data_IF_565943022492
#
_entry.id   IF_565943022492
#
_cell.length_a   1.000
_cell.length_b   1.000
_cell.length_c   1.000
_cell.angle_alpha   90.00
_cell.angle_beta   90.00
_cell.angle_gamma   90.00
#
_symmetry.space_group_name_H-M   'P 1'
#
loop_
_entity.id
_entity.type
_entity.pdbx_description
1 polymer ?
#
# COMPACT_ATOMS: atom_id res chain seq x y z
N UNK A 1 22.89 2.62 2.16
CA UNK A 1 21.77 3.02 1.19
C UNK A 1 20.83 2.99 1.37
N UNK A 2 19.82 4.51 1.85
CA UNK A 2 18.79 4.58 2.39
C UNK A 2 17.95 4.28 1.35
N UNK A 3 16.62 4.96 1.89
CA UNK A 3 15.53 4.76 0.96
C UNK A 3 15.09 5.93 0.26
N UNK A 4 14.68 5.91 -0.79
CA UNK A 4 14.82 7.59 -1.69
C UNK A 4 13.34 7.55 -2.23
N UNK A 5 13.21 8.52 -2.82
CA UNK A 5 11.45 8.47 -3.42
C UNK A 5 12.36 9.14 -4.55
N UNK A 6 11.25 8.74 -5.58
CA UNK A 6 11.61 8.54 -7.18
C UNK A 6 10.37 9.05 -7.83
N UNK A 7 10.48 10.53 -8.24
CA UNK A 7 9.37 11.23 -8.86
C UNK A 7 8.76 10.66 -10.43
N UNK A 8 8.66 9.37 -10.27
CA UNK A 8 8.13 8.99 -11.53
C UNK A 8 7.27 9.91 -12.79
N UNK A 9 6.69 9.96 -12.43
CA UNK A 9 5.17 10.79 -12.78
C UNK A 9 5.64 12.31 -14.01
N UNK A 10 7.13 12.74 -13.21
CA UNK A 10 8.14 13.34 -14.42
C UNK A 10 8.70 12.83 -15.66
N UNK A 11 8.55 11.18 -15.19
CA UNK A 11 9.01 10.75 -16.98
C UNK A 11 7.73 10.10 -17.60
N UNK A 12 6.21 10.27 -16.66
CA UNK A 12 5.17 10.40 -17.06
C UNK A 12 5.00 11.00 -18.54
N UNK A 13 5.42 12.50 -17.36
CA UNK A 13 4.96 13.53 -18.15
C UNK A 13 5.62 13.69 -19.39
N UNK A 14 6.90 13.69 -19.31
CA UNK A 14 7.32 13.16 -21.31
C UNK A 14 6.84 12.38 -21.90
N UNK A 15 6.39 10.67 -21.75
CA UNK A 15 5.41 10.30 -22.05
C UNK A 15 4.33 11.11 -22.76
N UNK A 16 3.90 11.70 -22.05
CA UNK A 16 2.28 12.03 -22.44
C UNK A 16 2.58 13.34 -23.49
N UNK A 17 3.62 14.05 -22.89
CA UNK A 17 3.73 15.30 -23.98
C UNK A 17 4.40 14.69 -25.36
N UNK A 18 5.01 13.81 -25.05
CA UNK A 18 5.29 13.02 -27.03
C UNK A 18 3.95 12.78 -27.42
N UNK A 19 2.94 11.99 -26.69
CA UNK A 19 1.88 11.67 -27.39
C UNK A 19 0.64 12.69 -27.44
N UNK A 20 0.63 14.03 -27.34
CA UNK A 20 -0.24 15.17 -27.15
C UNK A 20 -0.82 15.33 -28.78
N UNK A 21 0.04 14.77 -29.79
CA UNK A 21 -0.39 14.70 -31.58
C UNK A 21 -1.19 13.57 -31.76
N UNK A 22 -0.71 12.45 -31.00
CA UNK A 22 -1.61 10.96 -31.92
C UNK A 22 -2.73 11.40 -31.33
N UNK A 23 -3.75 10.40 -32.22
CA UNK A 23 -5.07 9.99 -31.95
C UNK A 23 -5.55 9.68 -30.68
N UNK A 24 -6.07 9.53 -29.91
CA UNK A 24 -6.42 9.16 -28.78
C UNK A 24 -5.95 7.88 -28.12
N UNK A 25 -6.71 6.69 -29.03
CA UNK A 25 -6.25 5.49 -28.87
C UNK A 25 -4.70 5.47 -28.60
N UNK A 26 -4.16 5.84 -29.99
CA UNK A 26 -2.78 5.89 -29.98
C UNK A 26 -1.93 6.48 -29.24
N UNK A 27 -2.16 7.18 -28.65
CA UNK A 27 -1.29 8.34 -27.28
C UNK A 27 -1.94 7.50 -26.35
N UNK A 28 -2.67 6.67 -25.70
CA UNK A 28 -2.88 5.90 -24.40
C UNK A 28 -2.09 4.90 -24.87
N UNK A 29 -2.01 3.80 -26.42
CA UNK A 29 -1.25 2.91 -26.40
C UNK A 29 0.39 2.99 -26.27
N UNK A 30 0.67 4.59 -26.67
CA UNK A 30 2.21 5.38 -26.43
C UNK A 30 3.05 5.52 -25.46
N UNK A 31 2.02 5.59 -24.17
CA UNK A 31 2.13 5.83 -23.20
C UNK A 31 2.18 4.69 -22.23
N UNK A 32 1.32 3.94 -22.59
CA UNK A 32 1.55 2.40 -21.38
C UNK A 32 2.81 1.80 -21.73
N UNK A 33 2.89 1.56 -23.32
CA UNK A 33 4.08 0.87 -23.78
C UNK A 33 5.32 1.08 -23.17
N UNK A 34 5.89 2.85 -23.49
CA UNK A 34 6.89 3.17 -22.53
C UNK A 34 6.64 3.36 -21.21
N UNK A 35 5.69 3.23 -20.06
CA UNK A 35 4.89 2.80 -18.67
C UNK A 35 6.03 1.47 -18.38
N UNK A 36 5.36 0.49 -19.35
CA UNK A 36 6.02 -0.99 -19.62
C UNK A 36 7.20 -0.72 -19.31
N UNK A 37 8.10 -0.48 -20.21
CA UNK A 37 9.63 -0.28 -20.89
C UNK A 37 10.24 0.55 -19.53
N UNK A 38 9.62 1.50 -19.14
CA UNK A 38 9.86 2.09 -17.59
C UNK A 38 10.07 1.52 -16.50
N UNK A 39 8.92 1.08 -16.14
CA UNK A 39 8.88 0.26 -14.97
C UNK A 39 9.76 -1.15 -14.50
N UNK A 40 9.93 -1.68 -16.16
CA UNK A 40 10.46 -2.91 -16.51
C UNK A 40 12.07 -2.23 -15.83
N UNK A 41 12.63 -1.73 -16.12
CA UNK A 41 13.93 -1.05 -16.28
C UNK A 41 13.98 -0.68 -14.78
N UNK A 42 13.34 -0.15 -14.13
CA UNK A 42 13.35 0.55 -12.55
C UNK A 42 13.30 -0.58 -12.21
N UNK A 43 12.46 -1.67 -12.29
CA UNK A 43 12.41 -3.17 -11.34
C UNK A 43 13.56 -4.23 -11.52
N UNK A 44 13.97 -3.69 -12.79
CA UNK A 44 15.55 -4.96 -12.83
C UNK A 44 15.80 -5.47 -12.20
N UNK A 45 16.21 -5.53 -10.84
CA UNK A 45 17.09 -5.79 -10.15
C UNK A 45 16.01 -6.36 -9.29
N UNK A 46 15.12 -6.95 -9.15
CA UNK A 46 13.82 -7.42 -8.39
C UNK A 46 13.87 -8.83 -9.34
N UNK A 47 13.20 -9.91 -8.23
CA UNK A 47 12.46 -11.48 -8.80
C UNK A 47 11.67 -10.63 -10.46
N UNK A 48 11.67 -11.49 -11.40
CA UNK A 48 11.08 -11.60 -12.53
C UNK A 48 9.25 -11.23 -11.98
N UNK A 49 8.76 -12.45 -11.21
CA UNK A 49 7.69 -11.76 -10.81
C UNK A 49 7.51 -10.76 -10.36
N UNK A 50 7.97 -10.07 -9.45
CA UNK A 50 7.85 -8.38 -8.82
C UNK A 50 8.10 -7.62 -10.05
N UNK A 51 9.00 -7.44 -10.80
CA UNK A 51 9.16 -7.02 -12.36
C UNK A 51 7.78 -7.15 -12.72
N UNK A 52 7.27 -7.45 -13.51
CA UNK A 52 5.78 -8.32 -13.69
C UNK A 52 4.43 -7.86 -13.07
N UNK A 53 4.72 -8.30 -12.10
CA UNK A 53 3.35 -7.40 -10.69
C UNK A 53 4.31 -5.95 -11.07
N UNK A 54 5.23 -5.30 -11.08
CA UNK A 54 5.46 -3.89 -11.12
C UNK A 54 4.43 -3.41 -12.24
N UNK A 55 4.79 -3.96 -13.20
CA UNK A 55 4.76 -3.39 -14.69
C UNK A 55 3.04 -3.46 -15.04
N UNK A 56 2.43 -4.65 -14.80
CA UNK A 56 0.65 -4.92 -14.38
C UNK A 56 -0.06 -3.96 -13.57
N UNK A 57 0.95 -3.74 -12.53
CA UNK A 57 -0.17 -2.68 -11.34
C UNK A 57 0.49 -0.94 -11.83
N UNK A 58 1.50 -0.78 -12.87
CA UNK A 58 1.56 0.20 -13.35
C UNK A 58 0.60 1.14 -14.45
N UNK A 59 0.43 0.14 -14.92
CA UNK A 59 -0.28 0.49 -15.96
C UNK A 59 -1.85 0.03 -15.74
N UNK A 60 -2.38 -1.02 -14.89
CA UNK A 60 -3.80 -0.78 -14.08
C UNK A 60 -4.04 0.37 -13.40
N UNK A 61 -2.93 0.79 -13.02
CA UNK A 61 -3.71 2.01 -12.03
C UNK A 61 -3.05 3.68 -12.84
N UNK A 62 -2.69 3.28 -14.26
CA UNK A 62 -2.49 4.60 -15.09
C UNK A 62 -3.61 4.47 -15.79
N UNK A 63 -4.76 3.60 -16.00
CA UNK A 63 -6.01 3.50 -17.14
C UNK A 63 -5.77 3.96 -18.67
N UNK A 64 -6.81 4.24 -19.01
CA UNK A 64 -6.51 4.89 -20.10
C UNK A 64 -6.89 6.41 -20.03
N UNK A 65 -5.83 7.30 -20.19
CA UNK A 65 -5.81 8.84 -19.35
C UNK A 65 -6.34 9.56 -20.79
N UNK A 66 -7.20 9.87 -20.57
CA UNK A 66 -7.10 11.41 -21.35
C UNK A 66 -5.67 12.38 -21.57
N UNK A 67 -5.12 12.59 -22.49
CA UNK A 67 -3.61 12.80 -22.73
C UNK A 67 -3.92 14.42 -22.30
N UNK A 68 -4.34 15.16 -22.56
CA UNK A 68 -4.64 17.03 -21.52
C UNK A 68 -4.70 16.74 -20.10
N UNK A 69 -5.57 15.45 -19.51
CA UNK A 69 -6.17 15.69 -17.94
C UNK A 69 -5.04 14.92 -17.53
N UNK A 70 -3.74 13.75 -18.53
CA UNK A 70 -3.00 13.73 -17.81
C UNK A 70 -2.15 15.01 -17.31
N UNK A 71 -1.64 15.39 -18.65
CA UNK A 71 -1.01 16.35 -18.64
C UNK A 71 -1.34 17.41 -17.03
N UNK A 72 -2.47 17.78 -17.26
CA UNK A 72 -2.99 19.02 -16.23
C UNK A 72 -3.09 18.45 -14.33
N UNK A 73 -2.89 16.79 -14.69
CA UNK A 73 -3.14 16.53 -12.99
C UNK A 73 -1.25 15.92 -12.81
N UNK A 74 -0.37 15.95 -13.76
CA UNK A 74 1.16 16.00 -13.69
C UNK A 74 1.91 17.13 -13.50
N UNK A 75 1.19 18.23 -13.88
CA UNK A 75 1.64 19.44 -13.78
C UNK A 75 1.21 19.76 -12.11
N UNK A 76 0.37 20.00 -11.69
CA UNK A 76 -1.01 20.18 -10.36
C UNK A 76 0.33 19.35 -9.47
N UNK A 77 0.72 18.14 -9.56
CA UNK A 77 1.76 17.25 -8.68
C UNK A 77 2.89 17.45 -8.41
N UNK A 78 3.44 18.40 -9.88
CA UNK A 78 4.77 19.66 -9.39
C UNK A 78 4.56 20.51 -8.53
N UNK A 79 3.80 21.33 -9.26
CA UNK A 79 3.09 22.50 -8.49
C UNK A 79 2.71 21.91 -7.32
N UNK A 80 2.31 21.43 -6.57
CA UNK A 80 2.23 20.66 -5.19
C UNK A 80 3.53 19.81 -5.02
N UNK A 81 4.59 19.85 -5.04
CA UNK A 81 5.88 19.43 -4.54
C UNK A 81 5.45 18.15 -4.41
N UNK A 82 5.17 17.08 -4.76
CA UNK A 82 4.58 15.68 -4.40
C UNK A 82 5.93 14.90 -3.78
N UNK A 83 6.91 15.20 -4.57
CA UNK A 83 8.12 14.58 -4.47
C UNK A 83 8.49 15.22 -2.60
N UNK A 84 8.47 16.28 -2.61
CA UNK A 84 8.76 16.63 -1.50
C UNK A 84 8.27 16.28 -0.33
N UNK A 85 6.70 16.23 -0.50
CA UNK A 85 6.22 16.09 0.26
C UNK A 85 6.55 14.77 0.85
N UNK A 86 6.91 13.62 0.01
CA UNK A 86 6.98 12.40 0.40
C UNK A 86 8.41 12.17 0.82
N UNK A 87 9.49 13.21 0.76
CA UNK A 87 10.96 13.17 0.99
C UNK A 87 10.19 13.42 2.74
N UNK A 88 9.84 14.16 2.77
CA UNK A 88 9.24 15.05 4.44
C UNK A 88 8.78 13.92 5.00
N UNK A 89 7.76 12.97 4.15
CA UNK A 89 6.81 12.02 5.07
C UNK A 89 8.01 10.65 5.39
N UNK A 90 8.69 10.34 4.62
CA UNK A 90 9.63 9.61 4.70
C UNK A 90 10.43 9.56 5.94
N UNK A 91 10.96 11.11 6.05
CA UNK A 91 12.27 11.23 7.30
C UNK A 91 11.57 11.58 8.29
N UNK A 92 9.95 11.38 8.64
CA UNK A 92 9.19 11.22 10.00
C UNK A 92 9.05 10.21 9.98
N UNK A 93 8.99 8.91 8.72
CA UNK A 93 8.64 7.97 9.09
C UNK A 93 10.19 7.03 9.65
N UNK A 94 11.16 7.62 8.91
CA UNK A 94 12.66 6.45 8.97
C UNK A 94 12.99 7.02 10.94
N UNK A 95 12.54 8.13 11.22
CA UNK A 95 13.08 8.85 12.11
C UNK A 95 11.88 8.47 13.43
N UNK A 96 11.00 7.77 13.59
CA UNK A 96 9.82 7.15 14.21
C UNK A 96 10.30 5.42 14.44
N UNK A 97 11.10 4.83 13.17
CA UNK A 97 10.75 3.49 13.18
C UNK A 97 12.69 3.67 12.07
N UNK A 98 13.70 3.79 12.91
CA UNK A 98 14.97 3.36 12.01
C UNK A 98 15.25 2.29 11.55
N UNK A 99 15.90 2.27 9.99
CA UNK A 99 16.43 0.93 9.83
C UNK A 99 17.55 1.06 8.81
N UNK A 100 18.29 1.25 9.31
CA UNK A 100 19.62 1.52 8.30
C UNK A 100 20.12 0.83 7.14
N UNK A 101 19.86 -0.77 7.38
CA UNK A 101 19.80 -1.58 6.95
C UNK A 101 18.99 -2.10 5.80
N UNK A 102 17.75 -1.24 5.54
CA UNK A 102 16.98 -0.76 4.58
C UNK A 102 16.95 -0.13 3.55
N UNK A 103 17.24 -0.72 2.38
CA UNK A 103 17.67 -0.05 0.78
C UNK A 103 16.44 -0.29 0.48
N UNK A 104 15.96 0.47 -0.34
CA UNK A 104 14.29 0.07 -0.99
C UNK A 104 14.20 1.40 -1.88
N UNK A 105 13.53 1.41 -2.99
CA UNK A 105 12.91 2.80 -3.79
C UNK A 105 11.42 3.05 -3.39
N UNK A 106 11.22 4.01 -3.41
CA UNK A 106 9.62 4.53 -3.39
C UNK A 106 9.51 5.37 -5.07
N UNK A 107 9.06 4.85 -5.93
CA UNK A 107 8.11 5.57 -7.00
C UNK A 107 6.85 5.92 -6.87
N UNK A 108 7.00 7.26 -7.17
CA UNK A 108 5.22 8.17 -7.58
C UNK A 108 4.94 8.37 -8.83
N UNK A 109 4.20 7.76 -9.19
CA UNK A 109 3.27 7.32 -10.25
C UNK A 109 2.27 8.42 -10.27
N UNK A 110 1.73 8.74 -11.62
CA UNK A 110 0.28 9.15 -11.69
C UNK A 110 -0.63 7.95 -11.18
N UNK A 111 -2.00 8.39 -10.68
CA UNK A 111 -3.14 7.43 -10.73
C UNK A 111 -4.00 7.35 -11.96
N UNK A 112 -5.40 6.98 -11.98
CA UNK A 112 -5.78 6.84 -13.03
C UNK A 112 -7.22 7.98 -12.79
N UNK A 113 -7.35 8.96 -12.92
CA UNK A 113 -8.46 9.93 -12.79
C UNK A 113 -9.42 9.61 -13.34
N UNK A 114 -10.06 8.91 -13.63
CA UNK A 114 -11.58 7.83 -13.89
C UNK A 114 -11.56 6.96 -12.78
N UNK A 115 -10.75 6.23 -12.07
CA UNK A 115 -11.27 5.41 -10.75
C UNK A 115 -11.63 5.61 -9.67
N UNK A 116 -12.70 5.01 -9.86
CA UNK A 116 -13.79 5.26 -8.65
C UNK A 116 -13.18 5.02 -7.18
N UNK A 117 -12.33 3.65 -7.77
CA UNK A 117 -11.44 3.21 -6.35
C UNK A 117 -10.40 3.73 -5.72
N UNK A 118 -9.53 4.60 -7.23
CA UNK A 118 -8.62 5.81 -6.45
C UNK A 118 -9.15 6.86 -6.05
N UNK A 119 -10.08 7.36 -6.48
CA UNK A 119 -10.31 9.11 -6.01
C UNK A 119 -11.47 8.75 -5.20
N UNK A 120 -12.28 8.00 -4.82
CA UNK A 120 -13.59 7.76 -3.78
C UNK A 120 -12.73 7.15 -2.67
N UNK A 121 -12.57 5.92 -2.79
CA UNK A 121 -12.32 5.04 -1.33
C UNK A 121 -10.73 5.70 -0.52
N UNK A 122 -9.64 5.52 -1.81
CA UNK A 122 -8.63 5.75 -1.03
C UNK A 122 -7.72 7.29 -1.27
N UNK A 123 -9.05 8.10 -1.45
CA UNK A 123 -8.52 9.63 -1.67
C UNK A 123 -7.57 10.40 -2.53
N UNK A 124 -7.53 9.61 -3.70
CA UNK A 124 -6.40 10.16 -4.76
C UNK A 124 -5.30 9.34 -4.23
N UNK A 125 -4.89 8.19 -3.21
CA UNK A 125 -2.98 7.85 -3.30
C UNK A 125 -3.49 6.43 -2.94
N UNK A 126 -2.95 5.43 -3.46
CA UNK A 126 -2.81 4.29 -3.18
C UNK A 126 -0.93 3.89 -3.42
N UNK A 127 -0.84 2.79 -2.16
CA UNK A 127 0.63 2.36 -1.89
C UNK A 127 0.71 0.83 -2.55
N UNK A 128 1.84 0.34 -2.93
CA UNK A 128 2.14 -1.06 -3.36
C UNK A 128 3.70 -1.42 -3.19
N UNK A 129 3.84 -2.46 -2.50
CA UNK A 129 5.14 -2.72 -1.82
C UNK A 129 5.66 -3.87 -3.03
N UNK A 130 6.68 -3.87 -3.67
CA UNK A 130 7.03 -4.96 -4.20
C UNK A 130 8.49 -5.51 -3.07
N UNK A 131 7.72 -6.36 -2.47
CA UNK A 131 8.95 -6.71 -1.22
C UNK A 131 9.87 -6.03 -0.58
N UNK A 132 10.87 -5.76 -0.24
CA UNK A 132 11.71 -4.86 0.54
C UNK A 132 12.05 -3.60 -0.40
N UNK A 133 12.41 -4.09 -1.58
CA UNK A 133 13.73 -3.17 -2.23
C UNK A 133 12.35 -2.37 -3.43
N UNK A 134 11.23 -2.04 -3.47
CA UNK A 134 10.44 -0.81 -4.07
C UNK A 134 8.92 -0.98 -3.32
N UNK A 135 8.84 0.23 -3.81
CA UNK A 135 7.06 0.71 -3.36
C UNK A 135 6.98 1.48 -4.80
N UNK A 136 5.06 1.05 -5.32
CA UNK A 136 4.61 2.22 -6.21
C UNK A 136 3.63 2.84 -5.17
N UNK A 137 3.60 3.69 -5.28
CA UNK A 137 2.51 4.84 -4.95
C UNK A 137 2.17 5.95 -6.08
N UNK A 138 0.68 5.85 -6.34
CA UNK A 138 -0.12 6.08 -7.63
C UNK A 138 -1.17 7.07 -6.67
N UNK A 139 -0.94 8.37 -7.51
CA UNK A 139 -1.08 9.46 -7.14
C UNK A 139 -2.26 10.43 -7.88
N UNK A 140 -3.20 11.07 -7.45
CA UNK A 140 -3.85 11.95 -8.41
C UNK A 140 -4.28 13.02 -7.50
N UNK A 141 -4.03 14.08 -8.37
CA UNK A 141 -4.59 15.42 -7.42
C UNK A 141 -5.59 15.68 -6.65
N UNK A 142 -6.34 15.30 -6.13
CA UNK A 142 -7.84 15.47 -5.36
C UNK A 142 -7.67 16.48 -4.18
N UNK A 143 -8.78 16.98 -3.37
CA UNK A 143 -8.63 17.92 -2.43
C UNK A 143 -7.83 16.68 -1.10
N UNK A 144 -6.94 17.60 -0.37
CA UNK A 144 -6.32 16.61 0.27
C UNK A 144 -5.54 15.82 0.03
N UNK A 145 -4.77 15.49 -1.12
CA UNK A 145 -4.05 14.67 -2.05
C UNK A 145 -2.53 14.20 -1.01
N UNK A 146 -2.24 16.17 -0.64
CA UNK A 146 -1.22 15.73 0.20
C UNK A 146 -0.55 15.05 1.47
N UNK A 147 -1.91 15.68 2.34
CA UNK A 147 -2.06 14.58 3.19
C UNK A 147 -2.38 13.24 3.23
N UNK A 148 -2.63 12.88 1.93
CA UNK A 148 -2.92 11.17 1.85
C UNK A 148 -1.73 11.01 1.06
N UNK A 149 -0.88 11.51 0.32
CA UNK A 149 0.70 11.31 0.04
C UNK A 149 1.30 10.78 0.98
N UNK A 150 1.54 11.50 2.35
CA UNK A 150 2.20 12.05 3.21
C UNK A 150 1.80 10.67 4.25
N UNK A 151 0.56 10.21 4.28
CA UNK A 151 0.26 9.10 5.21
C UNK A 151 0.43 7.40 4.14
N UNK A 152 0.41 7.84 2.84
CA UNK A 152 0.37 6.32 2.61
C UNK A 152 2.04 6.35 2.49
N UNK A 153 2.71 7.04 2.13
CA UNK A 153 4.11 6.89 1.99
C UNK A 153 4.61 6.41 4.18
N UNK A 154 4.49 6.77 4.72
CA UNK A 154 4.34 6.07 6.07
C UNK A 154 4.12 5.02 5.79
N UNK A 155 2.77 4.75 5.35
CA UNK A 155 2.20 2.94 5.89
C UNK A 155 2.95 2.18 4.88
N UNK A 156 3.61 2.63 3.93
CA UNK A 156 4.13 2.11 2.57
C UNK A 156 5.51 1.36 3.26
N UNK A 157 6.27 2.56 3.75
CA UNK A 157 7.45 2.30 4.73
C UNK A 157 7.63 1.06 5.53
N UNK A 158 6.16 1.17 6.33
CA UNK A 158 6.21 0.09 7.79
C UNK A 158 5.98 -1.07 6.84
N UNK A 159 5.62 -1.63 5.62
CA UNK A 159 5.77 -2.69 4.86
C UNK A 159 6.64 -2.67 4.22
N UNK A 160 7.67 -1.83 4.07
CA UNK A 160 9.17 -2.55 3.66
C UNK A 160 9.84 -2.92 5.02
N UNK A 161 9.99 -1.88 5.68
CA UNK A 161 10.69 -2.72 6.90
C UNK A 161 9.85 -4.16 7.13
N UNK A 162 8.26 -4.19 7.11
CA UNK A 162 8.01 -5.92 7.31
C UNK A 162 8.63 -6.77 6.42
N UNK A 163 8.80 -6.59 4.90
CA UNK A 163 8.95 -7.17 4.03
C UNK A 163 10.60 -7.52 4.40
N UNK A 164 11.05 -6.60 5.07
CA UNK A 164 12.92 -7.26 5.88
C UNK A 164 12.90 -7.70 6.27
N UNK A 165 11.75 -7.96 7.74
CA UNK A 165 12.49 -8.74 8.62
C UNK A 165 11.44 -10.21 7.93
N UNK A 166 10.51 -10.32 7.29
CA UNK A 166 9.68 -11.10 7.00
C UNK A 166 9.36 -11.56 5.61
N UNK A 167 10.59 -11.36 5.00
CA UNK A 167 10.88 -11.79 3.45
C UNK A 167 10.00 -12.63 2.69
N UNK A 168 9.03 -12.05 2.02
CA UNK A 168 7.96 -12.81 1.60
C UNK A 168 8.68 -13.20 0.24
N UNK A 169 8.43 -14.20 -0.72
CA UNK A 169 8.01 -14.67 -2.39
C UNK A 169 7.18 -15.09 -2.93
N UNK A 170 7.15 -15.30 -4.20
CA UNK A 170 6.04 -16.10 -4.62
C UNK A 170 6.43 -17.58 -4.82
N UNK A 171 5.73 -18.54 -4.61
CA UNK A 171 5.36 -19.79 -4.77
C UNK A 171 4.42 -20.60 -5.45
N UNK A 172 4.11 -21.09 -6.03
CA UNK A 172 3.16 -21.98 -6.20
C UNK A 172 1.78 -21.03 -6.47
N UNK A 173 1.94 -19.55 -6.77
CA UNK A 173 0.96 -18.98 -7.36
C UNK A 173 0.65 -18.31 -5.87
N UNK A 174 1.08 -18.44 -4.58
CA UNK A 174 0.68 -17.90 -3.32
C UNK A 174 2.02 -17.26 -3.03
N UNK A 175 1.84 -15.94 -1.77
CA UNK A 175 2.59 -15.26 -1.09
C UNK A 175 3.18 -16.64 -0.22
N UNK A 176 4.57 -16.16 0.34
CA UNK A 176 5.20 -17.64 1.53
C UNK A 176 6.57 -16.53 1.86
N UNK A 177 6.37 -17.31 3.24
CA UNK A 177 7.45 -16.68 3.55
C UNK A 177 8.94 -17.47 3.79
N UNK A 178 9.49 -16.90 3.28
CA UNK A 178 11.02 -17.09 2.10
C UNK A 178 11.79 -18.15 3.44
N UNK A 179 11.81 -18.03 4.76
CA UNK A 179 12.54 -18.84 5.45
C UNK A 179 11.46 -20.08 5.86
N UNK A 180 10.53 -20.29 6.06
CA UNK A 180 9.97 -21.36 6.43
C UNK A 180 9.45 -21.71 5.16
N UNK A 181 8.96 -21.22 4.10
CA UNK A 181 8.21 -21.53 3.03
C UNK A 181 6.42 -22.18 3.37
N UNK A 182 6.08 -21.00 4.53
CA UNK A 182 4.29 -21.32 4.93
C UNK A 182 4.17 -20.65 4.08
N UNK A 183 2.81 -20.34 3.81
CA UNK A 183 2.06 -19.68 2.99
C UNK A 183 1.68 -18.85 3.77
N UNK A 184 1.55 -16.91 3.67
CA UNK A 184 0.95 -16.06 4.17
C UNK A 184 -0.84 -16.25 4.33
N UNK A 185 -0.87 -16.12 5.79
CA UNK A 185 -2.41 -16.65 6.21
C UNK A 185 -3.78 -15.35 6.06
N UNK A 186 -4.79 -15.13 6.25
CA UNK A 186 -5.45 -13.95 6.29
C UNK A 186 -4.89 -13.39 7.51
N UNK A 187 -4.82 -13.67 8.36
CA UNK A 187 -4.15 -12.95 10.02
C UNK A 187 -3.10 -12.07 9.57
N UNK A 188 -1.75 -12.57 8.91
CA UNK A 188 -1.04 -12.29 8.86
C UNK A 188 -0.98 -10.63 7.49
N UNK A 189 -2.11 -11.32 6.46
CA UNK A 189 -2.17 -9.84 5.70
C UNK A 189 -2.48 -9.24 6.92
N UNK A 190 -3.89 -9.07 7.40
CA UNK A 190 -4.71 -8.80 8.37
C UNK A 190 -3.96 -7.79 9.21
N UNK A 191 -2.79 -8.31 9.96
CA UNK A 191 -2.15 -7.39 10.62
C UNK A 191 -0.83 -7.03 10.29
N UNK A 192 -0.20 -7.36 8.91
CA UNK A 192 0.43 -6.71 7.85
C UNK A 192 0.08 -5.11 7.78
N UNK A 193 -1.33 -5.03 7.11
CA UNK A 193 -2.38 -3.42 7.04
C UNK A 193 -2.37 -3.16 8.41
N UNK A 194 -2.92 -3.33 9.49
CA UNK A 194 -3.06 -3.04 10.86
C UNK A 194 -1.51 -2.33 11.19
N UNK A 195 -0.23 -2.80 11.15
CA UNK A 195 0.56 -2.47 11.56
C UNK A 195 0.75 -1.32 10.84
N UNK A 196 0.60 -1.05 9.31
CA UNK A 196 1.18 -0.20 8.51
C UNK A 196 0.01 1.00 8.88
N UNK A 197 -1.04 0.79 9.28
CA UNK A 197 -2.39 1.71 9.27
C UNK A 197 -1.67 2.79 11.02
N UNK A 198 -1.83 1.68 11.61
CA UNK A 198 -1.20 2.27 12.91
C UNK A 198 0.20 3.08 12.84
N UNK A 199 1.09 2.46 12.86
CA UNK A 199 2.45 2.74 12.93
C UNK A 199 2.02 4.44 12.04
N UNK A 200 1.44 4.83 11.04
CA UNK A 200 1.40 6.09 10.09
C UNK A 200 0.41 6.89 10.85
N UNK A 201 -0.48 6.04 11.39
CA UNK A 201 -1.39 7.28 12.06
C UNK A 201 -0.57 8.00 13.49
N UNK A 202 0.43 7.03 13.88
CA UNK A 202 1.09 7.18 15.06
C UNK A 202 2.40 8.54 14.91
N UNK A 203 2.76 8.58 13.63
CA UNK A 203 3.55 9.47 12.96
C UNK A 203 2.85 10.90 12.53
N UNK A 204 1.83 10.84 11.74
CA UNK A 204 0.99 11.86 11.40
C UNK A 204 -0.35 11.43 11.69
N UNK A 205 -1.12 12.38 12.07
CA UNK A 205 -2.81 12.20 12.61
C UNK A 205 -3.63 13.35 11.77
N UNK A 206 -3.43 13.65 10.78
CA UNK A 206 -3.80 14.95 9.94
C UNK A 206 -4.76 14.33 8.67
N UNK A 207 -4.64 12.87 8.78
CA UNK A 207 -5.94 11.78 7.89
C UNK A 207 -6.69 11.32 9.10
N UNK A 208 -7.69 10.69 8.13
CA UNK A 208 -8.47 9.60 9.02
C UNK A 208 -9.41 8.70 7.77
N UNK A 209 -8.22 7.90 7.95
CA UNK A 209 -8.29 6.58 6.86
C UNK A 209 -9.77 5.79 7.66
N UNK A 210 -10.71 6.02 6.44
CA UNK A 210 -12.26 5.35 6.36
C UNK A 210 -12.52 3.44 6.93
N UNK A 211 -10.57 2.57 6.38
CA UNK A 211 -10.73 1.44 6.58
C UNK A 211 -10.03 0.89 8.26
N UNK A 212 -10.02 2.18 9.09
CA UNK A 212 -9.52 2.01 10.66
C UNK A 212 -10.69 1.73 10.96
N UNK A 213 -12.04 2.55 10.78
CA UNK A 213 -13.16 2.54 12.06
C UNK A 213 -14.66 1.74 10.97
N UNK A 214 -14.37 0.84 9.85
CA UNK A 214 -15.35 0.65 9.04
C UNK A 214 -16.33 0.26 9.42
N UNK A 215 -16.14 -0.70 10.94
CA UNK A 215 -17.50 -1.59 11.53
C UNK A 215 -17.78 -1.06 12.76
N UNK A 216 -19.06 -0.99 13.03
CA UNK A 216 -19.40 -0.66 14.58
C UNK A 216 -19.32 -2.20 14.84
N UNK A 217 -19.40 -2.04 16.21
CA UNK A 217 -19.17 -2.96 17.59
C UNK A 217 -20.53 -4.09 16.64
N UNK A 218 -21.42 -3.81 16.41
CA UNK A 218 -22.52 -4.64 16.55
C UNK A 218 -21.68 -5.41 14.96
N UNK A 219 -21.75 -5.32 14.23
CA UNK A 219 -20.97 -5.81 12.75
C UNK A 219 -19.80 -6.34 13.74
N UNK A 220 -19.00 -5.85 14.27
CA UNK A 220 -17.81 -6.34 14.79
C UNK A 220 -18.07 -7.78 15.17
N UNK A 221 -18.90 -7.75 16.43
CA UNK A 221 -19.36 -9.11 17.22
C UNK A 221 -19.97 -9.64 15.75
N UNK A 222 -20.84 -9.51 15.00
CA UNK A 222 -21.76 -10.19 13.93
C UNK A 222 -20.78 -10.92 13.05
N UNK A 223 -19.54 -9.84 12.18
CA UNK A 223 -18.32 -10.78 11.55
C UNK A 223 -17.48 -11.59 12.03
N UNK A 224 -17.13 -11.14 13.24
CA UNK A 224 -15.88 -12.05 13.94
C UNK A 224 -15.94 -13.12 13.77
N UNK A 225 -16.65 -13.88 14.66
CA UNK A 225 -16.90 -15.47 14.39
C UNK A 225 -16.66 -16.10 13.75
N UNK A 226 -16.99 -15.47 12.02
CA UNK A 226 -16.67 -16.12 10.62
C UNK A 226 -15.22 -16.09 10.39
N UNK A 227 -14.83 -14.34 10.59
CA UNK A 227 -13.23 -14.26 10.10
C UNK A 227 -12.22 -15.23 10.92
N UNK A 228 -12.56 -14.86 12.39
CA UNK A 228 -12.42 -16.16 13.25
C UNK A 228 -11.62 -17.46 13.04
N UNK A 229 -12.83 -18.01 12.45
CA UNK A 229 -12.74 -19.50 11.60
C UNK A 229 -12.03 -19.39 10.88
N UNK A 230 -11.62 -18.61 9.68
CA UNK A 230 -10.67 -18.33 8.37
C UNK A 230 -9.38 -17.66 8.46
N UNK A 231 -8.97 -17.91 10.24
CA UNK A 231 -7.48 -16.61 9.90
C UNK A 231 -6.35 -17.29 9.46
N UNK A 232 -6.75 -18.87 9.66
CA UNK A 232 -5.23 -19.56 8.79
C UNK A 232 -5.45 -19.51 7.55
N UNK A 233 -6.87 -19.19 6.91
CA UNK A 233 -6.78 -19.63 5.04
C UNK A 233 -5.64 -18.84 4.63
N UNK A 234 -4.96 -19.43 3.50
CA UNK A 234 -3.85 -18.74 2.26
C UNK A 234 -4.28 -18.89 0.96
N UNK A 235 -5.75 -18.80 0.87
CA UNK A 235 -6.50 -18.50 -0.70
C UNK A 235 -6.17 -17.05 -0.60
N UNK A 236 -5.40 -16.27 -1.90
CA UNK A 236 -5.13 -14.80 -2.07
C UNK A 236 -6.82 -14.24 -2.51
N UNK A 237 -7.83 -14.99 -2.97
CA UNK A 237 -9.17 -14.40 -3.70
C UNK A 237 -9.55 -14.72 -2.48
N UNK A 238 -9.39 -15.42 -1.64
CA UNK A 238 -9.99 -15.39 0.12
C UNK A 238 -9.62 -14.43 0.63
N UNK A 239 -8.81 -14.45 1.09
CA UNK A 239 -7.30 -13.21 1.73
C UNK A 239 -8.41 -11.73 0.98
N UNK A 240 -7.93 -11.44 0.00
CA UNK A 240 -8.71 -10.34 -0.73
C UNK A 240 -10.27 -9.80 -0.45
N UNK A 241 -10.84 -10.69 -0.70
CA UNK A 241 -12.68 -10.57 -0.31
C UNK A 241 -12.14 -10.61 1.26
N UNK A 242 -11.75 -10.85 1.98
CA UNK A 242 -11.90 -10.33 4.17
C UNK A 242 -11.24 -9.00 4.17
N UNK A 243 -10.43 -9.01 3.45
CA UNK A 243 -9.44 -7.52 3.43
C UNK A 243 -10.73 -6.34 3.04
N UNK A 244 -10.76 -6.70 1.86
CA UNK A 244 -11.45 -5.24 0.97
C UNK A 244 -13.28 -5.80 1.32
N UNK A 245 -13.83 -6.83 1.73
CA UNK A 245 -15.30 -7.24 1.65
C UNK A 245 -15.83 -7.67 0.13
N UNK A 246 -17.31 -7.98 0.60
CA UNK A 246 -17.72 -8.45 -0.74
C UNK A 246 -18.88 -8.34 -1.49
N UNK A 247 -19.15 -6.85 -0.63
CA UNK A 247 -20.60 -6.61 -1.29
C UNK A 247 -21.82 -7.24 -0.87
N UNK A 248 -21.49 -8.07 0.24
CA UNK A 248 -23.11 -8.95 1.06
C UNK A 248 -22.77 -9.63 1.97
N UNK A 249 -21.80 -10.51 2.54
CA UNK A 249 -21.44 -11.04 3.64
C UNK A 249 -20.50 -10.47 4.36
N UNK A 250 -19.34 -10.17 3.97
CA UNK A 250 -18.77 -9.22 4.43
C UNK A 250 -18.45 -7.76 4.21
N UNK A 251 -18.79 -7.41 5.34
CA UNK A 251 -18.37 -5.67 5.15
C UNK A 251 -17.81 -4.96 4.23
N UNK A 252 -17.21 -3.84 3.52
CA UNK A 252 -16.45 -3.42 3.44
C UNK A 252 -14.89 -2.84 4.41
N UNK A 253 -14.10 -2.86 4.03
CA UNK A 253 -12.99 -3.06 4.88
C UNK A 253 -13.29 -3.59 6.21
N UNK A 254 -13.70 -4.44 6.25
CA UNK A 254 -13.61 -5.46 7.57
C UNK A 254 -12.29 -6.44 7.85
N UNK A 255 -11.44 -6.61 7.19
CA UNK A 255 -9.79 -7.27 7.34
C UNK A 255 -9.30 -5.92 7.98
N UNK A 256 -9.20 -5.40 7.03
CA UNK A 256 -8.40 -3.66 7.17
C UNK A 256 -9.02 -3.40 9.09
N UNK A 257 -9.90 -3.38 9.39
CA UNK A 257 -10.15 -2.54 10.26
C UNK A 257 -10.19 -3.67 11.61
N UNK A 258 -10.27 -4.51 11.20
CA UNK A 258 -10.63 -5.83 12.34
C UNK A 258 -8.55 -5.93 12.85
N UNK A 259 -7.61 -5.55 11.61
CA UNK A 259 -6.25 -5.84 11.46
C UNK A 259 -6.21 -4.35 12.28
N UNK A 260 -6.23 -3.59 12.30
CA UNK A 260 -5.74 -2.39 13.27
C UNK A 260 -5.78 -2.47 14.52
N UNK A 261 -7.82 -2.72 14.54
CA UNK A 261 -8.13 -3.17 15.62
C UNK A 261 -7.87 -4.16 16.46
N UNK A 262 -6.53 -5.06 16.40
CA UNK A 262 -6.07 -5.96 16.91
C UNK A 262 -4.88 -5.78 17.12
N UNK A 263 -4.15 -4.93 16.45
CA UNK A 263 -2.66 -3.70 16.75
C UNK A 263 -3.37 -3.05 18.08
N UNK A 264 -3.60 -2.45 18.13
CA UNK A 264 -4.55 -1.21 18.92
C UNK A 264 -4.49 -1.99 20.45
N UNK A 265 -5.45 -3.26 20.28
CA UNK A 265 -6.12 -3.83 21.61
C UNK A 265 -3.99 -4.85 22.09
N UNK A 266 -3.82 -4.96 20.94
CA UNK A 266 -2.33 -5.43 21.61
C UNK A 266 -1.19 -4.31 22.27
N UNK A 267 -1.44 -3.03 21.85
CA UNK A 267 -0.90 -2.15 22.46
C UNK A 267 -1.38 -1.24 23.69
N UNK A 268 -3.06 -1.42 24.05
CA UNK A 268 -3.83 -1.81 24.95
C UNK A 268 -3.69 -2.92 26.09
N UNK A 269 -2.74 -3.39 25.87
CA UNK A 269 -1.96 -4.91 26.69
C UNK A 269 -0.64 -4.71 27.17
N UNK A 270 -0.22 -3.92 26.28
CA UNK A 270 1.51 -4.21 26.41
C UNK A 270 1.70 -2.49 26.45
N UNK A 271 1.49 -1.89 27.58
CA UNK A 271 1.55 -0.56 28.01
C UNK A 271 3.15 0.21 27.31
N UNK A 272 4.37 -0.24 27.62
CA UNK A 272 5.57 -0.45 27.55
C UNK A 272 5.74 -0.24 26.06
N UNK A 273 5.15 -1.12 25.22
CA UNK A 273 5.31 -1.28 23.21
C UNK A 273 5.08 0.31 23.65
N UNK A 274 6.00 0.74 21.66
CA UNK A 274 5.37 1.47 20.96
C UNK A 274 5.26 0.90 19.51
N UNK A 275 4.66 1.51 18.95
CA UNK A 275 4.04 1.15 17.38
C UNK A 275 4.96 1.00 16.61
N UNK A 276 6.57 1.30 16.85
CA UNK A 276 7.79 0.95 15.94
C UNK A 276 8.26 -0.22 16.52
N UNK A 277 8.03 -0.49 17.71
CA UNK A 277 8.13 -1.61 18.42
C UNK A 277 7.71 -3.12 17.84
N UNK A 278 6.00 -2.58 17.99
CA UNK A 278 4.86 -3.86 17.44
C UNK A 278 4.95 -3.84 15.64
N UNK A 279 5.92 -3.01 14.92
CA UNK A 279 5.94 -3.09 13.61
C UNK A 279 7.51 -4.08 13.33
N UNK A 280 8.12 -4.46 13.98
CA UNK A 280 9.10 -5.26 14.38
C UNK A 280 8.80 -6.89 14.34
N UNK A 281 7.33 -6.65 14.90
CA UNK A 281 7.04 -8.35 15.76
C UNK A 281 6.18 -9.25 13.98
N UNK A 282 6.09 -10.42 14.45
CA UNK A 282 5.64 -11.22 13.77
C UNK A 282 4.27 -11.35 13.56
N UNK A 283 3.37 -11.19 12.97
CA UNK A 283 1.94 -10.92 13.44
C UNK A 283 1.26 -11.85 13.90
N UNK A 284 1.49 -13.58 13.94
CA UNK A 284 0.72 -14.19 15.42
C UNK A 284 1.57 -13.77 16.68
N UNK A 285 2.52 -13.35 16.98
CA UNK A 285 2.84 -12.56 18.75
C UNK A 285 1.64 -11.24 18.67
N UNK A 286 1.91 -10.48 17.79
CA UNK A 286 0.60 -9.20 18.07
C UNK A 286 -0.52 -9.81 18.17
N UNK A 287 -1.06 -11.04 17.58
CA UNK A 287 -1.97 -11.53 18.08
C UNK A 287 -2.43 -12.05 19.11
N UNK A 288 -1.28 -13.23 19.31
CA UNK A 288 -1.46 -13.76 20.61
C UNK A 288 -1.49 -12.86 21.99
N UNK A 289 -0.66 -11.23 21.39
CA UNK A 289 -0.59 -10.38 23.00
C UNK A 289 -2.04 -9.16 22.95
N UNK A 290 -2.98 -9.61 21.83
CA UNK A 290 -4.13 -8.66 21.75
C UNK A 290 -5.68 -9.23 22.50
N UNK A 291 -6.81 -8.69 22.79
CA UNK A 291 -7.76 -9.60 23.12
C UNK A 291 -8.46 -10.41 22.13
N UNK A 292 -8.38 -10.20 20.50
CA UNK A 292 -8.44 -11.20 19.89
C UNK A 292 -7.74 -12.66 19.98
N UNK A 293 -7.20 -12.79 20.99
CA UNK A 293 -6.64 -14.07 21.16
C UNK A 293 -7.65 -14.99 21.97
N UNK A 294 -8.21 -14.25 23.18
CA UNK A 294 -9.28 -14.96 24.35
C UNK A 294 -10.57 -15.26 23.59
N UNK A 295 -10.91 -14.70 22.62
CA UNK A 295 -11.95 -14.74 22.22
C UNK A 295 -12.58 -15.71 21.24
#
# INVERSE_FOLDING_TARGET
MAVSVIPAYRVVSHFAKQSENLPAMDAVDAIEDRMRDYVRNLLSTLHPSFVEMGQRTAVTQLGDPSVPVLLAALDDLEAGEAREIADRALDKAVKALSRPDLNSRIFLFPGDGESSVLLNQMNGVLGFSLGAQATLVFVWPVENWQNWLSYTVIHEYAHLVRNLLFPRGIAGGKLVYMKTQEPETLVDAMLAEGVADAFALSVMSEVNPPWTDALDDEETERIWPRIRRRLGVSDPTEIRRILFGDNDRVPQWAGYTLGYRMVMSYLERQPDSTLAQAALLPGNAILAGSRYADS
#
